data_IF_192409783939
#
_entry.id   IF_192409783939
#
_cell.length_a   1.000
_cell.length_b   1.000
_cell.length_c   1.000
_cell.angle_alpha   90.00
_cell.angle_beta   90.00
_cell.angle_gamma   90.00
#
_symmetry.space_group_name_H-M   'P 1'
#
loop_
_entity.id
_entity.type
_entity.pdbx_description
1 polymer ?
#
# COMPACT_ATOMS: atom_id res chain seq x y z
N UNK A 1 16.11 -0.82 -8.11
CA UNK A 1 15.22 -0.71 -7.99
C UNK A 1 14.31 -1.30 -6.77
N UNK A 2 14.75 -2.27 -6.55
CA UNK A 2 13.97 -3.13 -4.99
C UNK A 2 14.50 -2.71 -3.74
N UNK A 3 15.55 -1.80 -3.34
CA UNK A 3 16.05 -0.75 -2.32
C UNK A 3 14.95 0.95 -2.68
N UNK A 4 14.85 1.42 -3.61
CA UNK A 4 13.71 2.17 -3.64
C UNK A 4 12.67 2.39 -3.26
N UNK A 5 12.00 0.86 -3.02
CA UNK A 5 10.69 0.92 -3.27
C UNK A 5 10.90 -0.11 -1.81
N UNK A 6 11.73 0.02 -1.05
CA UNK A 6 11.77 -0.71 0.29
C UNK A 6 12.18 0.41 1.05
N UNK A 7 12.94 1.30 0.88
CA UNK A 7 13.01 2.79 1.45
C UNK A 7 11.84 3.72 1.91
N UNK A 8 11.61 3.67 0.53
CA UNK A 8 10.21 4.35 0.28
C UNK A 8 9.16 3.97 1.49
N UNK A 9 8.71 2.59 1.28
CA UNK A 9 7.77 2.03 2.26
C UNK A 9 7.76 2.28 3.53
N UNK A 10 9.41 1.84 4.22
CA UNK A 10 9.92 1.84 5.62
C UNK A 10 9.89 3.36 6.20
N UNK A 11 10.10 4.28 5.37
CA UNK A 11 9.97 5.54 6.00
C UNK A 11 8.97 5.90 5.71
N UNK A 12 7.75 5.61 4.87
CA UNK A 12 6.27 5.52 5.12
C UNK A 12 5.52 5.05 6.51
N UNK A 13 6.33 4.27 6.82
CA UNK A 13 5.66 3.26 7.95
C UNK A 13 6.46 3.75 9.13
N UNK A 14 7.53 4.48 9.35
CA UNK A 14 8.30 5.43 9.95
C UNK A 14 7.64 6.91 10.61
N UNK A 15 7.12 7.20 9.47
CA UNK A 15 5.98 8.59 9.14
C UNK A 15 4.51 8.04 9.49
N UNK A 16 4.16 7.08 9.86
CA UNK A 16 2.96 6.91 9.91
C UNK A 16 3.31 6.77 11.57
N UNK A 17 4.29 6.39 12.42
CA UNK A 17 4.22 6.13 13.52
C UNK A 17 4.96 7.55 14.31
N UNK A 18 5.00 8.54 13.72
CA UNK A 18 5.76 9.70 14.03
C UNK A 18 4.66 10.91 14.10
N UNK A 19 4.22 11.33 15.45
CA UNK A 19 3.30 11.93 15.36
C UNK A 19 3.36 13.45 14.63
N UNK A 20 4.61 13.94 14.64
CA UNK A 20 4.94 14.93 13.60
C UNK A 20 4.61 15.11 12.57
N UNK A 21 4.81 13.80 11.71
CA UNK A 21 5.05 13.54 10.23
C UNK A 21 2.74 13.16 9.94
N UNK A 22 2.94 13.63 8.98
CA UNK A 22 1.11 13.10 8.34
C UNK A 22 1.99 11.63 7.23
N UNK A 23 0.77 11.31 7.06
CA UNK A 23 0.71 10.12 5.82
C UNK A 23 -0.59 10.14 4.79
N UNK A 24 -0.50 11.01 3.88
CA UNK A 24 -2.04 10.68 2.96
C UNK A 24 -1.43 9.65 2.03
N UNK A 25 -2.96 9.15 1.53
CA UNK A 25 -3.15 7.91 1.12
C UNK A 25 -3.50 8.89 -1.14
N UNK A 26 -2.26 9.02 -1.97
CA UNK A 26 -2.92 9.60 -2.99
C UNK A 26 -2.98 8.21 -4.36
N UNK A 27 -3.87 8.44 -5.28
CA UNK A 27 -3.74 7.37 -6.51
C UNK A 27 -2.65 7.82 -7.40
N UNK A 28 -2.28 6.92 -8.09
CA UNK A 28 -1.67 6.59 -8.68
C UNK A 28 -1.31 8.08 -9.98
N UNK A 29 -2.47 8.94 -10.40
CA UNK A 29 -2.41 10.27 -10.75
C UNK A 29 -3.12 11.65 -10.26
N UNK A 30 -3.14 11.08 -8.90
CA UNK A 30 -3.62 12.38 -7.96
C UNK A 30 -2.39 13.30 -7.86
N UNK A 31 -3.00 14.94 -7.24
CA UNK A 31 -1.85 15.68 -7.34
C UNK A 31 -1.31 15.75 -6.16
N UNK A 32 -0.34 14.48 -6.60
CA UNK A 32 0.87 14.25 -5.13
C UNK A 32 1.83 15.49 -4.56
N UNK A 33 2.11 16.22 -5.83
CA UNK A 33 3.04 17.71 -5.42
C UNK A 33 2.18 18.62 -4.43
N UNK A 34 0.80 18.17 -4.56
CA UNK A 34 0.04 19.65 -3.55
C UNK A 34 0.46 19.05 -1.79
N UNK A 35 -0.09 17.63 -2.38
CA UNK A 35 0.48 16.95 -0.57
C UNK A 35 1.83 17.21 -0.24
N UNK A 36 2.82 16.78 -1.13
CA UNK A 36 4.08 17.06 -0.54
C UNK A 36 4.32 18.71 -0.03
N UNK A 37 3.73 19.17 -0.99
CA UNK A 37 4.06 20.71 -0.39
C UNK A 37 2.99 20.77 0.72
N UNK A 38 1.78 20.42 1.00
CA UNK A 38 1.86 20.08 2.22
C UNK A 38 2.25 19.50 3.65
N UNK A 39 3.29 19.00 3.65
CA UNK A 39 3.82 18.03 4.85
C UNK A 39 3.95 16.94 4.22
N UNK A 40 2.75 16.59 3.59
CA UNK A 40 2.67 14.93 3.56
C UNK A 40 3.69 14.23 2.66
N UNK A 41 3.83 12.79 3.79
CA UNK A 41 3.92 11.95 3.01
C UNK A 41 2.93 11.05 2.30
N UNK A 42 3.51 10.57 0.96
CA UNK A 42 2.70 10.12 0.15
C UNK A 42 2.62 8.70 0.06
N UNK A 43 1.55 7.84 0.41
CA UNK A 43 1.53 6.46 0.06
C UNK A 43 0.82 6.07 -1.57
N UNK A 44 1.18 5.62 -2.22
CA UNK A 44 0.29 5.12 -3.43
C UNK A 44 -0.28 3.36 -3.35
N UNK A 45 -1.39 3.36 -2.90
CA UNK A 45 -1.85 2.01 -2.94
C UNK A 45 -1.43 1.22 -4.07
N UNK A 46 -1.42 1.34 -5.20
CA UNK A 46 -1.06 0.96 -6.44
C UNK A 46 0.54 0.25 -6.66
N UNK A 47 1.00 0.81 -6.08
CA UNK A 47 2.42 0.82 -5.80
C UNK A 47 2.93 -0.11 -4.99
N UNK A 48 1.73 -0.63 -4.03
CA UNK A 48 2.05 -1.44 -2.78
C UNK A 48 1.15 -2.53 -3.30
N UNK A 49 0.11 -2.83 -4.09
CA UNK A 49 -0.90 -3.71 -4.99
C UNK A 49 0.45 -4.28 -5.88
N UNK A 50 0.72 -3.56 -6.50
CA UNK A 50 2.10 -3.98 -8.03
C UNK A 50 3.02 -4.83 -6.93
N UNK A 51 3.53 -4.82 -5.96
CA UNK A 51 4.15 -5.25 -5.09
C UNK A 51 3.81 -6.90 -4.65
N UNK A 52 2.95 -6.40 -3.87
CA UNK A 52 1.76 -7.70 -3.31
C UNK A 52 1.96 -9.27 -5.07
N UNK A 53 1.07 -8.35 -6.04
CA UNK A 53 1.61 -8.65 -7.34
C UNK A 53 2.50 -10.12 -7.37
N UNK A 54 3.66 -8.98 -7.47
CA UNK A 54 5.43 -9.15 -8.16
C UNK A 54 5.78 -9.90 -7.50
N UNK A 55 5.45 -9.97 -5.82
CA UNK A 55 6.28 -11.38 -4.60
C UNK A 55 5.40 -12.32 -4.68
N UNK A 56 4.17 -12.47 -5.32
CA UNK A 56 3.30 -13.36 -5.33
C UNK A 56 2.16 -13.50 -3.73
N UNK A 57 2.28 -12.22 -2.97
CA UNK A 57 1.52 -12.79 -1.42
C UNK A 57 0.12 -12.64 -1.75
N UNK A 58 -0.09 -11.90 -3.17
CA UNK A 58 -1.46 -11.40 -3.12
C UNK A 58 -2.43 -12.71 -3.30
N UNK A 59 -1.94 -13.85 -3.49
CA UNK A 59 -2.38 -14.78 -3.44
C UNK A 59 -3.02 -15.36 -2.21
N UNK A 60 -2.17 -15.10 -1.35
CA UNK A 60 -2.39 -15.14 0.25
C UNK A 60 -3.39 -13.94 0.55
N UNK A 61 -3.64 -12.87 0.04
CA UNK A 61 -4.33 -11.73 0.76
C UNK A 61 -5.56 -11.31 -0.20
N UNK A 62 -6.00 -11.34 -1.47
CA UNK A 62 -7.05 -11.51 -2.03
C UNK A 62 -7.98 -12.46 -2.01
N UNK A 63 -8.12 -13.70 -1.38
CA UNK A 63 -8.96 -14.28 -0.65
C UNK A 63 -9.81 -14.25 0.50
N UNK A 64 -8.77 -13.16 1.50
CA UNK A 64 -9.17 -13.02 2.59
C UNK A 64 -10.15 -11.27 2.17
N UNK A 65 -9.98 -10.88 1.40
CA UNK A 65 -10.93 -9.50 0.92
C UNK A 65 -12.04 -10.03 0.83
N UNK A 66 -12.29 -11.03 -0.19
CA UNK A 66 -13.01 -11.95 -0.86
C UNK A 66 -14.27 -12.38 0.44
N UNK A 67 -13.40 -13.53 0.79
CA UNK A 67 -14.26 -13.76 2.42
C UNK A 67 -14.81 -12.44 3.13
N UNK A 68 -14.41 -11.38 2.72
CA UNK A 68 -14.86 -10.29 3.74
C UNK A 68 -16.11 -9.32 3.03
N UNK A 69 -16.37 -10.27 1.98
CA UNK A 69 -17.28 -9.48 1.08
C UNK A 69 -16.92 -8.52 0.17
N UNK A 70 -15.60 -8.41 -0.49
CA UNK A 70 -15.36 -7.88 -0.93
C UNK A 70 -15.75 -8.63 -2.58
N UNK A 71 -16.01 -7.81 -3.83
CA UNK A 71 -16.25 -8.86 -5.07
C UNK A 71 -14.75 -9.42 -5.88
N UNK A 72 -15.13 -10.14 -6.29
CA UNK A 72 -13.68 -10.91 -7.04
C UNK A 72 -14.02 -10.00 -8.52
N UNK A 73 -14.78 -9.04 -8.64
CA UNK A 73 -15.01 -8.40 -10.12
C UNK A 73 -13.82 -6.89 -9.79
N UNK A 74 -13.68 -6.75 -8.49
CA UNK A 74 -13.12 -5.75 -8.61
C UNK A 74 -11.53 -5.55 -8.46
N UNK A 75 -10.91 -4.01 -8.75
CA UNK A 75 -9.43 -4.32 -9.66
C UNK A 75 -8.57 -5.05 -8.23
N UNK A 76 -7.56 -5.81 -8.86
CA UNK A 76 -6.98 -6.71 -7.36
C UNK A 76 -5.84 -6.34 -7.20
N UNK A 77 -5.84 -4.71 -7.29
CA UNK A 77 -4.43 -4.24 -6.35
C UNK A 77 -5.25 -3.62 -4.95
N UNK A 78 -6.83 -3.55 -5.23
CA UNK A 78 -7.77 -3.55 -3.90
C UNK A 78 -7.64 -4.19 -2.80
N UNK A 79 -8.28 -5.40 -3.85
CA UNK A 79 -8.95 -6.64 -2.99
C UNK A 79 -7.20 -7.41 -2.20
N UNK A 80 -6.09 -7.26 -2.89
CA UNK A 80 -5.09 -7.85 -2.53
C UNK A 80 -4.73 -6.79 -1.34
N UNK A 81 -4.53 -5.42 -1.49
CA UNK A 81 -4.03 -4.16 -0.40
C UNK A 81 -5.18 -4.29 0.83
N UNK A 82 -6.46 -4.31 0.66
CA UNK A 82 -7.26 -4.59 1.91
C UNK A 82 -7.28 -5.82 2.58
N UNK A 83 -6.52 -6.75 1.98
CA UNK A 83 -6.39 -8.36 2.12
C UNK A 83 -5.17 -8.30 2.75
N UNK A 84 -4.10 -7.68 2.35
CA UNK A 84 -2.81 -7.39 3.31
C UNK A 84 -3.07 -6.40 4.72
N UNK A 85 -3.65 -5.55 4.75
CA UNK A 85 -4.14 -4.87 6.14
C UNK A 85 -4.98 -5.69 6.65
N UNK A 86 -6.15 -6.39 6.11
CA UNK A 86 -6.75 -7.37 7.42
C UNK A 86 -5.57 -8.58 7.85
N UNK A 87 -4.69 -9.05 7.26
CA UNK A 87 -4.09 -10.44 7.83
C UNK A 87 -2.27 -9.29 8.23
N UNK A 88 -2.54 -8.34 8.36
CA UNK A 88 -1.35 -7.52 9.11
C UNK A 88 -0.23 -8.18 7.96
N UNK A 89 0.21 -8.55 7.18
CA UNK A 89 1.12 -8.79 6.16
C UNK A 89 1.32 -7.87 4.90
N UNK A 90 2.87 -8.00 4.52
CA UNK A 90 3.08 -6.89 3.43
C UNK A 90 4.40 -7.28 2.61
N UNK A 91 4.55 -7.31 1.65
CA UNK A 91 6.40 -8.08 0.89
C UNK A 91 7.14 -7.28 1.39
N UNK A 92 6.95 -6.43 1.97
CA UNK A 92 7.97 -5.70 3.31
C UNK A 92 8.52 -6.46 4.58
N UNK A 93 7.88 -7.37 4.70
CA UNK A 93 8.28 -7.81 6.32
C UNK A 93 9.12 -9.16 6.06
N UNK A 94 9.73 -9.58 4.79
CA UNK A 94 10.63 -10.56 4.93
C UNK A 94 11.55 -9.77 3.61
#
# INVERSE_FOLDING_TARGET
>A
MTNVMKDYFLDLDAAAKDPARKVAWCTSVGPAEILRAMGFEVFFPENHGAMLGATRVCMDTIPVANANGYSPEICSYLTSDVGAYMKGITPLTK
#
